data_IF_429933438769
#
_entry.id   IF_429933438769
#
_cell.length_a   1.000
_cell.length_b   1.000
_cell.length_c   1.000
_cell.angle_alpha   90.00
_cell.angle_beta   90.00
_cell.angle_gamma   90.00
#
_symmetry.space_group_name_H-M   'P 1'
#
loop_
_entity.id
_entity.type
_entity.pdbx_description
1 polymer ?
#
# COMPACT_ATOMS: atom_id res chain seq x y z
N UNK A 1 20.53 5.88 16.05
CA UNK A 1 21.32 5.56 14.82
C UNK A 1 20.47 5.64 13.71
N UNK A 2 20.61 6.19 12.49
CA UNK A 2 19.62 6.35 11.23
C UNK A 2 20.07 5.20 10.51
N UNK A 3 19.61 5.11 9.91
CA UNK A 3 19.95 3.84 8.62
C UNK A 3 19.81 5.00 7.95
N UNK A 4 20.89 4.69 6.64
CA UNK A 4 21.55 5.77 5.70
C UNK A 4 21.44 4.26 4.10
N UNK A 5 20.80 5.38 2.89
CA UNK A 5 20.80 4.42 1.87
C UNK A 5 22.41 3.58 1.71
N UNK A 6 23.14 4.30 1.67
CA UNK A 6 24.70 3.14 1.41
C UNK A 6 24.80 2.10 2.14
N UNK A 7 23.80 1.92 3.43
CA UNK A 7 24.15 0.60 3.85
C UNK A 7 22.97 -0.16 2.84
N UNK A 8 22.27 -0.15 1.94
CA UNK A 8 22.12 -1.61 0.79
C UNK A 8 23.11 -1.05 -0.37
N UNK A 9 23.61 -2.32 -0.38
CA UNK A 9 24.22 -2.65 -1.79
C UNK A 9 23.53 -2.97 -2.85
N UNK A 10 22.43 -2.32 -3.14
CA UNK A 10 21.52 -2.65 -3.94
C UNK A 10 20.73 -1.75 -4.18
N UNK A 11 20.56 -0.98 -5.79
CA UNK A 11 20.08 0.14 -6.23
C UNK A 11 18.29 -0.12 -5.80
N UNK A 12 17.73 1.06 -5.14
CA UNK A 12 16.71 1.34 -5.01
C UNK A 12 15.33 0.61 -6.07
N UNK A 13 15.76 0.66 -7.23
CA UNK A 13 14.75 -0.11 -8.47
C UNK A 13 14.88 -1.39 -8.46
N UNK A 14 15.78 -1.95 -7.30
CA UNK A 14 15.55 -3.58 -7.09
C UNK A 14 14.78 -4.19 -5.69
N UNK A 15 14.77 -3.09 -5.25
CA UNK A 15 14.25 -2.79 -3.63
C UNK A 15 12.71 -2.90 -3.82
N UNK A 16 12.34 -3.92 -3.22
CA UNK A 16 10.91 -3.92 -2.62
C UNK A 16 10.65 -3.74 -1.06
N UNK A 17 9.82 -3.01 -0.48
CA UNK A 17 9.78 -2.45 1.26
C UNK A 17 8.56 -2.28 1.36
N UNK A 18 7.91 -3.56 2.32
CA UNK A 18 7.02 -4.18 3.17
C UNK A 18 6.81 -3.21 4.52
N UNK A 19 6.20 -2.51 4.88
CA UNK A 19 6.18 -1.77 6.10
C UNK A 19 4.59 -1.46 6.61
N UNK A 20 5.09 -1.72 7.92
CA UNK A 20 3.67 -1.03 9.14
C UNK A 20 4.03 -0.48 9.67
N UNK A 21 4.09 1.44 9.20
CA UNK A 21 4.41 2.61 10.43
C UNK A 21 3.50 2.70 11.57
N UNK A 22 4.39 2.97 12.42
CA UNK A 22 3.41 3.09 13.87
C UNK A 22 2.55 3.88 14.13
N UNK A 23 1.43 3.46 14.44
CA UNK A 23 0.27 4.77 15.14
C UNK A 23 0.89 5.65 15.64
N UNK A 24 0.56 6.88 15.23
CA UNK A 24 0.87 8.06 16.37
C UNK A 24 -0.66 8.93 16.21
N UNK A 25 -0.67 9.82 16.73
CA UNK A 25 -1.47 11.10 16.97
C UNK A 25 -1.72 11.71 15.38
N UNK A 26 -2.48 11.86 14.63
CA UNK A 26 -2.57 12.31 13.28
C UNK A 26 -2.12 11.83 12.60
N UNK A 27 -1.59 10.42 12.25
CA UNK A 27 -0.69 10.16 11.33
C UNK A 27 0.75 10.49 11.28
N UNK A 28 1.05 11.30 12.01
CA UNK A 28 2.72 11.94 11.69
C UNK A 28 3.84 11.02 11.55
N UNK A 29 3.77 10.03 12.75
CA UNK A 29 4.63 9.13 13.10
C UNK A 29 4.65 8.09 11.60
N UNK A 30 3.30 7.90 10.68
CA UNK A 30 3.61 7.15 9.76
C UNK A 30 3.98 8.01 8.82
N UNK A 31 3.61 9.19 8.30
CA UNK A 31 4.26 10.20 7.56
C UNK A 31 5.76 10.56 7.49
N UNK A 32 6.27 10.03 8.98
CA UNK A 32 7.80 10.63 9.32
C UNK A 32 8.39 8.89 8.44
N UNK A 33 7.93 7.81 8.60
CA UNK A 33 8.72 6.74 8.57
C UNK A 33 8.37 6.63 7.14
N UNK A 34 7.45 7.09 6.07
CA UNK A 34 6.98 6.43 5.02
C UNK A 34 8.35 7.74 4.36
N UNK A 35 8.08 8.60 4.76
CA UNK A 35 9.35 9.59 4.24
C UNK A 35 10.44 9.19 4.57
N UNK A 36 11.03 8.83 5.28
CA UNK A 36 12.27 8.28 5.33
C UNK A 36 12.48 6.96 4.45
N UNK A 37 11.53 6.09 4.16
CA UNK A 37 11.69 4.83 3.35
C UNK A 37 11.81 5.37 1.77
N UNK A 38 11.29 6.45 1.49
CA UNK A 38 11.01 7.31 0.34
C UNK A 38 12.58 7.48 -0.03
N UNK A 39 13.52 7.58 0.76
CA UNK A 39 15.06 7.70 0.68
C UNK A 39 16.16 6.97 -0.48
N UNK A 40 15.28 5.70 -0.17
CA UNK A 40 16.29 4.10 -0.24
C UNK A 40 15.00 4.44 -2.35
N UNK A 41 14.24 4.95 -2.05
CA UNK A 41 13.83 4.74 -3.81
C UNK A 41 13.35 3.55 -4.12
N UNK A 42 12.49 2.80 -3.44
CA UNK A 42 12.10 1.38 -3.84
C UNK A 42 11.40 1.20 -4.99
N UNK A 43 11.62 0.37 -6.07
CA UNK A 43 10.73 -0.24 -7.03
C UNK A 43 8.77 0.08 -6.62
N UNK A 44 9.13 -0.74 -5.30
CA UNK A 44 7.36 -0.90 -4.88
C UNK A 44 8.01 -0.91 -3.39
N UNK A 45 6.48 -0.16 -2.89
CA UNK A 45 6.24 0.35 -1.53
C UNK A 45 5.01 -0.70 -1.32
N UNK A 46 5.17 -0.82 0.24
CA UNK A 46 4.06 -1.99 0.17
C UNK A 46 3.42 -1.21 1.48
N UNK A 47 2.22 -0.47 1.99
CA UNK A 47 2.19 0.32 3.15
C UNK A 47 0.81 -0.45 3.72
N UNK A 48 0.89 -0.94 5.27
CA UNK A 48 -0.23 -1.26 6.04
C UNK A 48 -0.50 0.39 6.88
N UNK A 49 -1.63 0.72 6.39
CA UNK A 49 -1.57 2.10 7.47
C UNK A 49 -3.15 2.56 8.08
N UNK A 50 -2.78 3.42 8.97
CA UNK A 50 -4.72 3.36 9.16
C UNK A 50 -4.77 4.58 8.09
N UNK A 51 -6.45 4.62 7.99
CA UNK A 51 -7.32 5.22 7.17
C UNK A 51 -6.80 7.26 7.39
N UNK A 52 -6.75 7.77 6.51
CA UNK A 52 -6.24 9.19 6.47
C UNK A 52 -4.53 9.32 6.58
N UNK A 53 -3.80 8.67 6.23
CA UNK A 53 -2.35 8.49 5.89
C UNK A 53 -2.06 9.43 4.62
N UNK A 54 -1.04 9.72 4.42
CA UNK A 54 -0.70 11.12 3.23
C UNK A 54 -0.35 9.82 2.12
N UNK A 55 -0.86 10.03 1.10
CA UNK A 55 0.48 9.71 -0.48
C UNK A 55 1.44 9.66 -0.40
N UNK A 56 2.06 9.14 -0.55
CA UNK A 56 3.83 9.13 -0.83
C UNK A 56 4.22 9.80 -1.71
N UNK A 57 4.62 10.99 -1.93
CA UNK A 57 5.59 11.71 -2.77
C UNK A 57 6.16 11.14 -3.97
N UNK A 58 5.57 11.38 -5.24
CA UNK A 58 6.53 10.69 -6.47
C UNK A 58 6.32 9.27 -6.57
N UNK A 59 5.26 8.74 -6.24
CA UNK A 59 4.82 7.59 -6.20
C UNK A 59 3.20 7.36 -6.82
N UNK A 60 2.65 6.49 -7.57
CA UNK A 60 2.15 6.38 -8.53
C UNK A 60 1.17 5.06 -7.21
N UNK A 61 0.15 5.53 -6.84
CA UNK A 61 -1.04 3.69 -6.44
C UNK A 61 -1.33 2.92 -7.80
N UNK A 62 -0.57 1.84 -7.32
CA UNK A 62 -0.87 0.64 -7.69
C UNK A 62 -2.30 -0.12 -7.59
N UNK A 63 -1.88 -0.58 -6.25
CA UNK A 63 -3.55 -1.30 -5.76
C UNK A 63 -3.67 -0.59 -3.90
N UNK A 64 -5.01 -0.54 -3.77
CA UNK A 64 -5.47 -0.27 -3.05
C UNK A 64 -6.06 -1.39 -2.56
N UNK A 65 -6.14 -2.32 -1.05
CA UNK A 65 -7.01 -2.57 -0.60
C UNK A 65 -7.42 -2.92 1.03
N UNK A 66 -8.81 -2.83 0.91
CA UNK A 66 -9.11 -2.25 2.43
C UNK A 66 -9.69 -3.47 3.45
N UNK A 67 -9.57 -4.96 2.41
CA UNK A 67 -10.81 -5.90 3.28
C UNK A 67 -10.03 -7.44 3.49
N UNK A 68 -8.93 -7.31 2.79
CA UNK A 68 -7.52 -7.85 3.27
C UNK A 68 -7.28 -7.93 4.42
N UNK A 69 -7.33 -6.86 5.44
CA UNK A 69 -6.84 -7.46 6.72
C UNK A 69 -8.08 -6.54 7.68
N UNK A 70 -9.48 -6.94 7.55
CA UNK A 70 -10.37 -6.95 7.93
C UNK A 70 -11.00 -7.90 9.36
N UNK A 71 -9.90 -9.02 9.43
CA UNK A 71 -9.85 -10.07 10.52
C UNK A 71 -9.95 -9.36 11.58
N UNK A 72 -8.91 -10.82 12.65
CA UNK A 72 -8.54 -10.30 13.64
C UNK A 72 -7.63 -9.49 13.34
N UNK A 73 -6.95 -8.65 14.71
CA UNK A 73 -5.73 -7.01 14.60
C UNK A 73 -4.68 -7.97 14.43
N UNK A 74 -4.13 -7.30 13.57
CA UNK A 74 -2.99 -7.52 12.86
C UNK A 74 -1.63 -7.94 13.97
N UNK A 75 -1.87 -6.63 14.85
CA UNK A 75 -0.81 -5.66 15.56
C UNK A 75 -0.96 -6.76 17.21
N UNK A 76 -1.67 -7.73 17.68
CA UNK A 76 -1.39 -8.51 19.10
C UNK A 76 -0.97 -9.84 18.93
N UNK A 77 -0.72 -10.48 17.88
CA UNK A 77 -0.44 -12.18 17.87
C UNK A 77 0.84 -12.14 19.12
N UNK A 78 0.37 -13.07 20.13
CA UNK A 78 1.06 -13.07 21.21
C UNK A 78 0.64 -12.16 22.34
N UNK A 79 0.11 -11.23 22.41
CA UNK A 79 -0.12 -10.36 23.19
C UNK A 79 -1.08 -11.30 24.15
N UNK A 80 -0.81 -10.87 26.03
CA UNK A 80 -1.23 -11.64 27.14
C UNK A 80 -2.07 -10.15 27.66
N UNK A 81 -3.05 -10.20 28.50
CA UNK A 81 -3.35 -9.20 29.35
C UNK A 81 -2.68 -9.90 30.68
N UNK A 82 -3.61 -9.16 31.80
CA UNK A 82 -2.67 -8.78 33.14
C UNK A 82 -3.08 -10.50 33.51
N UNK A 83 -3.80 -10.92 33.13
CA UNK A 83 -4.38 -12.22 33.39
C UNK A 83 -3.52 -13.84 32.80
N UNK A 84 -2.41 -13.33 32.02
CA UNK A 84 -2.13 -14.25 31.05
C UNK A 84 -2.69 -14.88 30.12
N UNK A 85 -3.98 -14.38 29.84
CA UNK A 85 -4.68 -14.63 28.54
C UNK A 85 -4.43 -14.14 27.59
N UNK A 86 -4.39 -14.85 25.77
CA UNK A 86 -4.13 -14.47 24.89
C UNK A 86 -5.52 -13.13 24.63
N UNK A 87 -4.94 -11.74 24.15
CA UNK A 87 -5.60 -10.49 23.58
C UNK A 87 -6.20 -11.13 22.08
N UNK A 88 -7.26 -11.32 21.96
CA UNK A 88 -8.08 -11.59 20.98
C UNK A 88 -8.75 -10.21 20.43
N UNK A 89 -8.22 -9.09 19.60
CA UNK A 89 -8.47 -8.26 19.40
C UNK A 89 -9.54 -7.97 17.60
N UNK A 90 -10.26 -7.25 17.35
CA UNK A 90 -10.94 -7.02 16.28
C UNK A 90 -10.62 -6.02 15.94
N UNK A 91 -10.50 -6.09 14.17
CA UNK A 91 -9.81 -4.07 14.17
C UNK A 91 -11.67 -3.85 13.57
N UNK A 92 -11.87 -2.61 14.56
CA UNK A 92 -13.38 -2.31 14.22
C UNK A 92 -13.24 -1.10 12.91
N UNK A 93 -11.71 -0.81 12.75
CA UNK A 93 -11.99 -0.19 11.30
C UNK A 93 -10.48 -0.36 10.44
N UNK A 94 -10.45 -1.49 9.75
CA UNK A 94 -8.97 -1.92 9.11
C UNK A 94 -8.42 -1.40 8.67
N UNK A 95 -6.87 -1.14 8.98
CA UNK A 95 -5.92 -0.62 7.86
C UNK A 95 -6.10 -0.72 6.69
N UNK A 96 -5.92 0.29 5.60
CA UNK A 96 -5.69 -0.07 4.49
C UNK A 96 -4.02 -1.07 3.58
N UNK A 97 -4.76 -1.54 3.05
CA UNK A 97 -3.45 -2.12 1.81
C UNK A 97 -3.04 -1.24 0.83
N UNK A 98 -1.88 -0.45 0.50
CA UNK A 98 -1.69 0.25 -0.52
C UNK A 98 -0.12 -0.45 -0.94
N UNK A 99 -0.17 -0.76 -2.35
CA UNK A 99 0.85 -0.79 -3.06
C UNK A 99 1.44 0.42 -3.82
N UNK A 100 2.42 1.22 -3.50
CA UNK A 100 2.80 2.37 -4.21
C UNK A 100 3.94 1.79 -5.32
N UNK A 101 3.80 2.00 -6.64
CA UNK A 101 5.06 2.52 -7.31
C UNK A 101 5.95 3.60 -7.59
N UNK A 102 7.40 3.66 -8.36
CA UNK A 102 7.76 4.97 -8.83
C UNK A 102 7.17 4.80 -10.48
N UNK A 103 7.03 5.96 -10.55
CA UNK A 103 6.25 6.25 -12.34
C UNK A 103 7.17 5.59 -13.05
N UNK A 104 8.33 5.45 -13.57
CA UNK A 104 8.64 4.96 -14.50
C UNK A 104 8.22 3.17 -14.31
N UNK A 105 7.99 2.61 -13.43
CA UNK A 105 7.08 0.81 -13.11
C UNK A 105 6.11 1.27 -13.42
N UNK A 106 5.54 2.01 -13.09
CA UNK A 106 3.68 1.83 -12.67
C UNK A 106 2.82 1.47 -13.59
N UNK A 107 3.46 1.37 -14.95
CA UNK A 107 2.45 1.03 -15.98
C UNK A 107 3.00 -1.26 -16.03
N UNK A 108 3.88 -0.81 -15.72
CA UNK A 108 4.40 -2.86 -15.15
C UNK A 108 3.90 -3.41 -14.20
N UNK A 109 3.77 -2.89 -12.96
CA UNK A 109 3.37 -3.16 -12.10
C UNK A 109 1.89 -2.96 -12.43
N UNK A 110 0.74 -1.83 -12.92
CA UNK A 110 -0.55 -1.90 -12.64
C UNK A 110 -1.00 -3.51 -13.99
N UNK A 111 -0.17 -3.48 -15.17
CA UNK A 111 -0.41 -4.99 -15.99
C UNK A 111 -0.38 -6.00 -15.03
N UNK A 112 0.73 -6.48 -14.34
CA UNK A 112 0.82 -7.16 -13.23
C UNK A 112 -0.26 -7.48 -12.28
N UNK A 113 -0.71 -6.24 -11.37
CA UNK A 113 -2.13 -6.84 -10.83
C UNK A 113 -3.27 -6.96 -11.17
N UNK A 114 -3.36 -6.38 -12.29
CA UNK A 114 -4.20 -6.81 -13.27
C UNK A 114 -4.63 -8.13 -13.95
N UNK A 115 -3.00 -8.89 -13.84
CA UNK A 115 -3.18 -10.28 -14.50
C UNK A 115 -3.43 -11.12 -12.88
N UNK A 116 -3.46 -10.23 -12.05
CA UNK A 116 -3.46 -11.20 -10.76
C UNK A 116 -4.90 -10.81 -9.98
N UNK A 117 -5.60 -9.77 -11.03
CA UNK A 117 -7.35 -9.93 -10.16
C UNK A 117 -6.98 -8.91 -9.21
N UNK A 118 -6.43 -8.10 -8.91
CA UNK A 118 -6.12 -7.00 -7.91
C UNK A 118 -6.94 -5.81 -8.27
N UNK A 119 -6.92 -5.67 -9.60
CA UNK A 119 -7.24 -4.66 -10.28
C UNK A 119 -8.00 -4.74 -10.97
N UNK A 120 -9.59 -4.38 -11.61
CA UNK A 120 -10.23 -4.32 -12.53
C UNK A 120 -9.41 -3.75 -14.10
N UNK A 121 -9.52 -4.44 -14.98
CA UNK A 121 -9.62 -4.14 -16.44
C UNK A 121 -10.40 -2.59 -16.56
N UNK A 122 -9.96 -1.57 -16.58
CA UNK A 122 -10.73 -0.62 -17.34
C UNK A 122 -11.42 -0.62 -18.78
N UNK A 123 -12.77 -0.93 -18.56
CA UNK A 123 -13.32 -1.77 -19.83
C UNK A 123 -13.36 -0.08 -20.30
N UNK A 124 -11.97 -0.03 -21.48
CA UNK A 124 -12.56 1.40 -22.80
C UNK A 124 -13.87 1.47 -23.29
N UNK A 125 -14.25 2.36 -22.76
CA UNK A 125 -15.67 2.46 -23.85
C UNK A 125 -15.30 2.63 -25.38
N UNK A 126 -16.13 1.62 -25.79
CA UNK A 126 -15.98 1.55 -27.40
C UNK A 126 -17.11 2.57 -27.70
N UNK A 127 -16.56 3.88 -28.73
CA UNK A 127 -17.46 4.63 -29.19
C UNK A 127 -18.47 4.13 -29.71
N UNK A 128 -19.48 4.52 -29.48
CA UNK A 128 -20.48 3.95 -29.87
C UNK A 128 -20.92 4.52 -31.80
N UNK A 129 -20.61 3.84 -32.51
CA UNK A 129 -20.69 4.67 -34.27
C UNK A 129 -21.80 4.97 -34.26
N UNK A 130 -22.23 6.19 -34.52
CA UNK A 130 -23.46 7.01 -35.11
C UNK A 130 -24.43 6.06 -35.81
N UNK A 131 -25.22 5.53 -35.50
CA UNK A 131 -26.07 4.30 -36.91
C UNK A 131 -26.77 5.25 -37.93
N UNK A 132 -25.89 5.23 -39.57
CA UNK A 132 -26.24 5.63 -40.48
C UNK A 132 -27.72 5.29 -41.43
N UNK A 133 -28.81 4.99 -40.59
CA UNK A 133 -29.97 4.46 -40.91
C UNK A 133 -31.13 5.21 -40.26
N UNK A 134 -30.78 6.55 -39.38
CA UNK A 134 -31.77 7.75 -39.66
C UNK A 134 -32.01 8.44 -40.12
N UNK A 135 -32.91 8.29 -41.31
CA UNK A 135 -33.83 9.02 -42.20
C UNK A 135 -34.79 8.94 -42.40
#
# INVERSE_FOLDING_TARGET
MTVKPSELHTTGSKLIMGLNPPFGVNAQLANQFIRKALEFKPKLLILIVPQGTKSPENYDLVWEDGEKLSGKSFYLPGSIDVNDNQIEQWNVKPPLLYLWSRPDLTPTLKAIAQKQHHILKEIKEVPVEENPYEE
#
